data_IF_943024014443
#
_entry.id   IF_943024014443
#
_cell.length_a   1.000
_cell.length_b   1.000
_cell.length_c   1.000
_cell.angle_alpha   90.00
_cell.angle_beta   90.00
_cell.angle_gamma   90.00
#
_symmetry.space_group_name_H-M   'P 1'
#
loop_
_entity.id
_entity.type
_entity.pdbx_description
1 polymer ?
#
# COMPACT_ATOMS: atom_id res chain seq x y z
N UNK A 1 6.33 1.52 -39.28
CA UNK A 1 5.50 0.42 -37.92
C UNK A 1 6.82 0.10 -37.04
N UNK A 2 6.22 1.01 -36.09
CA UNK A 2 6.78 1.32 -34.67
C UNK A 2 6.46 0.14 -33.91
N UNK A 3 7.28 -0.44 -33.58
CA UNK A 3 6.51 -1.27 -32.33
C UNK A 3 6.97 -0.92 -31.28
N UNK A 4 5.41 -0.12 -30.65
CA UNK A 4 5.32 0.58 -29.58
C UNK A 4 5.40 -0.46 -28.29
N UNK A 5 6.24 -1.34 -27.93
CA UNK A 5 6.23 -2.06 -26.99
C UNK A 5 5.73 -1.50 -25.30
N UNK A 6 4.89 -1.92 -25.02
CA UNK A 6 3.87 -1.40 -23.67
C UNK A 6 5.22 -1.77 -22.80
N UNK A 7 5.04 -0.92 -21.72
CA UNK A 7 6.01 -0.81 -20.96
C UNK A 7 5.87 -1.99 -20.34
N UNK A 8 7.18 -2.98 -19.72
CA UNK A 8 6.96 -3.78 -19.18
C UNK A 8 5.99 -3.81 -17.76
N UNK A 9 5.60 -4.97 -17.25
CA UNK A 9 4.32 -5.10 -16.19
C UNK A 9 6.09 -4.51 -14.88
N UNK A 10 7.05 -5.08 -15.10
CA UNK A 10 8.10 -4.41 -14.33
C UNK A 10 8.67 -3.11 -13.81
N UNK A 11 8.41 -2.08 -15.48
CA UNK A 11 8.75 -0.46 -15.37
C UNK A 11 7.67 -0.27 -14.50
N UNK A 12 6.79 -0.49 -14.03
CA UNK A 12 5.03 0.33 -13.30
C UNK A 12 4.63 -0.53 -12.55
N UNK A 13 5.22 -1.34 -11.73
CA UNK A 13 5.06 -2.25 -10.37
C UNK A 13 4.68 -1.53 -9.83
N UNK A 14 5.37 0.01 -9.11
CA UNK A 14 4.53 0.53 -8.18
C UNK A 14 3.13 1.68 -8.73
N UNK A 15 3.05 1.60 -9.79
CA UNK A 15 1.74 2.13 -10.51
C UNK A 15 0.88 1.11 -10.36
N UNK A 16 1.29 0.02 -10.64
CA UNK A 16 0.33 -1.56 -10.80
C UNK A 16 -0.28 -1.43 -9.10
N UNK A 17 0.43 -1.79 -8.06
CA UNK A 17 0.25 -1.92 -7.18
C UNK A 17 -0.46 -0.70 -5.93
N UNK A 18 -0.28 0.42 -6.60
CA UNK A 18 -1.19 1.60 -6.04
C UNK A 18 -2.40 1.28 -7.21
N UNK A 19 -2.53 0.66 -8.08
CA UNK A 19 -3.85 1.10 -8.99
C UNK A 19 -4.66 -0.36 -8.31
N UNK A 20 -4.58 -1.33 -8.13
CA UNK A 20 -5.31 -2.08 -7.22
C UNK A 20 -5.47 -2.05 -5.93
N UNK A 21 -5.31 -1.56 -4.99
CA UNK A 21 -5.21 -1.00 -3.61
C UNK A 21 -6.97 -1.05 -3.68
N UNK A 22 -7.45 -1.16 -2.71
CA UNK A 22 -8.57 -1.49 -2.08
C UNK A 22 -9.93 -1.76 -3.13
N UNK A 23 -9.33 -2.63 -4.29
CA UNK A 23 -10.27 -3.68 -5.09
C UNK A 23 -10.09 -4.84 -4.93
N UNK A 24 -11.24 -5.39 -5.08
CA UNK A 24 -11.16 -7.18 -5.00
C UNK A 24 -10.76 -7.84 -6.20
N UNK A 25 -9.72 -9.09 -5.95
CA UNK A 25 -9.52 -9.98 -7.12
C UNK A 25 -10.62 -9.73 -8.77
N UNK A 26 -11.78 -9.75 -8.44
CA UNK A 26 -12.71 -10.40 -9.06
C UNK A 26 -13.98 -9.19 -9.16
N UNK A 27 -13.17 -7.91 -8.93
CA UNK A 27 -13.96 -6.74 -9.22
C UNK A 27 -15.07 -6.80 -10.16
N UNK A 28 -14.35 -6.68 -11.47
CA UNK A 28 -14.54 -6.34 -12.82
C UNK A 28 -15.91 -7.77 -13.09
N UNK A 29 -15.80 -8.61 -12.10
CA UNK A 29 -17.29 -9.68 -12.38
C UNK A 29 -18.68 -8.87 -11.99
N UNK A 30 -18.30 -8.28 -10.61
CA UNK A 30 -19.34 -7.76 -10.46
C UNK A 30 -19.94 -6.14 -10.30
N UNK A 31 -18.88 -5.75 -10.98
CA UNK A 31 -19.39 -4.15 -11.64
C UNK A 31 -20.04 -4.13 -12.94
N UNK A 32 -20.85 -3.43 -13.38
CA UNK A 32 -21.49 -3.30 -14.63
C UNK A 32 -20.87 -2.40 -15.60
N UNK A 33 -20.20 -2.31 -16.68
CA UNK A 33 -20.04 -1.75 -17.88
C UNK A 33 -20.41 0.18 -17.06
N UNK A 34 -21.67 0.14 -16.59
CA UNK A 34 -21.75 1.25 -16.47
C UNK A 34 -21.63 2.07 -15.29
N UNK A 35 -21.17 1.19 -14.62
CA UNK A 35 -20.34 1.64 -13.21
C UNK A 35 -19.00 1.86 -13.15
N UNK A 36 -17.98 1.07 -13.80
CA UNK A 36 -17.09 1.02 -14.42
C UNK A 36 -16.58 2.62 -14.66
N UNK A 37 -17.76 2.69 -15.93
CA UNK A 37 -17.38 4.22 -16.80
C UNK A 37 -17.60 5.17 -15.41
N UNK A 38 -18.66 5.06 -14.57
CA UNK A 38 -18.31 6.41 -13.71
C UNK A 38 -17.27 6.26 -12.89
N UNK A 39 -16.75 5.02 -12.46
CA UNK A 39 -15.31 4.91 -11.30
C UNK A 39 -14.21 5.62 -12.13
N UNK A 40 -14.59 5.48 -13.42
CA UNK A 40 -12.95 5.71 -14.67
C UNK A 40 -13.43 7.04 -14.06
N UNK A 41 -14.18 7.77 -14.57
CA UNK A 41 -14.40 9.23 -14.69
C UNK A 41 -13.75 10.13 -13.31
N UNK A 42 -13.99 9.59 -12.10
CA UNK A 42 -13.90 9.78 -11.07
C UNK A 42 -11.95 9.76 -10.91
N UNK A 43 -11.66 8.59 -11.49
CA UNK A 43 -9.65 8.79 -11.17
C UNK A 43 -9.54 9.59 -12.25
N UNK A 44 -9.76 10.32 -13.21
CA UNK A 44 -9.47 11.36 -14.29
C UNK A 44 -10.15 12.51 -13.72
N UNK A 45 -10.60 12.54 -12.40
CA UNK A 45 -10.75 14.29 -11.99
C UNK A 45 -10.15 14.71 -11.93
N UNK A 46 -9.63 15.91 -13.02
CA UNK A 46 -8.98 17.68 -12.64
C UNK A 46 -8.75 17.69 -11.29
N UNK A 47 -10.07 17.73 -9.92
CA UNK A 47 -9.49 18.59 -8.76
C UNK A 47 -9.80 20.29 -9.61
N UNK A 48 -10.35 20.38 -10.03
CA UNK A 48 -10.78 21.91 -10.54
C UNK A 48 -12.07 22.18 -10.01
N UNK A 49 -12.15 22.93 -8.56
CA UNK A 49 -12.88 22.79 -7.46
C UNK A 49 -13.43 22.65 -6.48
N UNK A 50 -13.80 22.82 -5.52
CA UNK A 50 -15.06 21.93 -4.30
C UNK A 50 -14.89 20.30 -4.78
N UNK A 51 -14.50 19.49 -3.61
CA UNK A 51 -14.99 18.15 -4.13
C UNK A 51 -16.52 17.53 -4.69
N UNK A 52 -16.74 17.22 -5.10
CA UNK A 52 -18.03 16.91 -6.10
C UNK A 52 -18.62 15.66 -5.02
N UNK A 53 -18.69 15.61 -3.70
CA UNK A 53 -19.25 14.46 -2.92
C UNK A 53 -20.74 14.09 -2.87
N UNK A 54 -21.29 15.35 -3.84
CA UNK A 54 -22.82 14.20 -4.15
C UNK A 54 -23.16 13.79 -5.27
N UNK A 55 -21.74 13.55 -6.23
CA UNK A 55 -21.89 13.27 -7.73
C UNK A 55 -21.51 11.84 -7.17
N UNK A 56 -20.51 11.06 -6.53
CA UNK A 56 -20.12 10.18 -6.12
C UNK A 56 -20.99 9.46 -5.31
N UNK A 57 -22.04 8.21 -6.18
CA UNK A 57 -23.26 8.00 -5.46
C UNK A 57 -22.79 6.35 -4.99
N UNK A 58 -21.82 5.85 -5.13
CA UNK A 58 -21.63 4.44 -4.76
C UNK A 58 -20.14 4.01 -4.30
N UNK A 59 -19.84 3.56 -3.32
CA UNK A 59 -18.78 3.49 -2.42
C UNK A 59 -17.35 3.07 -3.62
N UNK A 60 -17.56 2.55 -4.70
CA UNK A 60 -16.66 2.23 -5.34
C UNK A 60 -17.07 3.30 -6.47
N UNK A 61 -17.84 4.58 -6.85
CA UNK A 61 -17.55 5.82 -7.32
C UNK A 61 -16.62 6.88 -6.31
N UNK A 62 -17.12 6.31 -4.67
CA UNK A 62 -15.79 7.01 -4.05
C UNK A 62 -14.84 6.95 -3.78
N UNK A 63 -14.40 5.51 -3.75
CA UNK A 63 -13.19 4.82 -3.60
C UNK A 63 -12.01 5.56 -4.94
N UNK A 64 -12.66 5.56 -6.28
CA UNK A 64 -12.43 6.19 -7.39
C UNK A 64 -11.75 7.63 -7.35
N UNK A 65 -12.95 8.51 -6.82
CA UNK A 65 -12.21 9.99 -6.37
C UNK A 65 -11.48 9.82 -4.87
N UNK A 66 -11.24 9.04 -4.16
CA UNK A 66 -10.53 9.40 -2.84
C UNK A 66 -8.84 9.30 -3.66
N UNK A 67 -8.91 7.82 -4.22
CA UNK A 67 -7.60 7.64 -5.16
C UNK A 67 -6.57 8.48 -5.73
N UNK A 68 -8.29 9.75 -6.70
CA UNK A 68 -7.54 10.54 -7.15
C UNK A 68 -7.41 11.61 -5.96
N UNK A 69 -7.77 12.25 -4.82
CA UNK A 69 -7.31 13.32 -4.12
C UNK A 69 -6.22 12.34 -3.56
N UNK A 70 -5.73 11.43 -3.07
CA UNK A 70 -4.14 11.08 -2.72
C UNK A 70 -3.35 10.96 -3.82
N UNK A 71 -3.81 10.86 -5.08
CA UNK A 71 -2.62 11.72 -6.12
C UNK A 71 -2.51 13.09 -6.10
N UNK A 72 -3.20 13.51 -5.72
CA UNK A 72 -3.36 15.31 -5.71
C UNK A 72 -2.67 15.45 -4.64
N UNK A 73 -2.33 14.85 -3.64
CA UNK A 73 -2.13 15.78 -2.45
C UNK A 73 -3.33 16.22 -1.71
N UNK A 74 -4.20 15.93 -1.76
CA UNK A 74 -5.58 16.81 -1.11
C UNK A 74 -5.86 15.44 -0.02
N UNK A 75 -5.22 15.41 0.81
CA UNK A 75 -5.10 14.24 1.89
C UNK A 75 -6.19 14.32 2.64
N UNK A 76 -6.33 15.83 2.95
CA UNK A 76 -7.84 16.06 4.00
C UNK A 76 -9.26 15.67 3.03
N UNK A 77 -9.39 15.52 1.96
CA UNK A 77 -10.83 15.24 1.09
C UNK A 77 -10.44 13.72 0.59
N UNK A 78 -9.24 12.88 0.68
CA UNK A 78 -9.04 11.23 1.05
C UNK A 78 -9.52 10.86 2.17
N UNK A 79 -8.99 11.78 3.24
CA UNK A 79 -9.39 11.30 4.38
C UNK A 79 -11.34 11.20 4.56
N UNK A 80 -11.57 12.79 4.21
CA UNK A 80 -13.15 12.67 4.16
C UNK A 80 -14.15 11.67 3.17
N UNK A 81 -13.41 11.35 2.38
CA UNK A 81 -13.96 9.96 1.68
C UNK A 81 -13.88 8.63 2.23
N UNK A 82 -12.75 8.35 2.50
CA UNK A 82 -12.45 7.43 3.08
C UNK A 82 -13.35 6.85 4.52
N UNK A 83 -13.94 8.14 4.94
CA UNK A 83 -14.53 7.92 6.55
C UNK A 83 -15.72 7.47 5.74
N UNK A 84 -16.37 8.48 4.98
CA UNK A 84 -17.67 8.39 4.73
C UNK A 84 -17.94 6.72 3.81
N UNK A 85 -16.91 5.99 3.14
CA UNK A 85 -16.85 4.83 2.84
C UNK A 85 -16.91 3.74 3.78
N UNK A 86 -15.59 3.68 4.81
CA UNK A 86 -15.67 3.02 5.80
C UNK A 86 -16.86 2.76 7.03
N UNK A 87 -17.46 3.86 6.85
CA UNK A 87 -18.69 4.69 8.13
C UNK A 87 -19.80 3.88 7.30
N UNK A 88 -20.01 3.74 5.73
CA UNK A 88 -21.36 3.31 5.13
C UNK A 88 -21.80 2.07 5.87
N UNK A 89 -23.15 1.77 5.74
CA UNK A 89 -23.98 0.92 5.96
C UNK A 89 -24.28 -0.42 4.68
N UNK A 90 -23.69 -0.36 3.63
CA UNK A 90 -23.51 -1.36 2.61
C UNK A 90 -22.17 -1.05 1.95
N UNK A 91 -22.02 -2.21 1.79
CA UNK A 91 -20.46 -2.74 1.68
C UNK A 91 -20.91 -2.86 -0.41
N UNK A 92 -19.98 -2.65 -1.24
CA UNK A 92 -19.55 -2.58 -2.39
C UNK A 92 -18.69 -3.93 -2.84
N UNK A 93 -19.41 -5.00 -3.19
CA UNK A 93 -18.69 -6.05 -3.85
C UNK A 93 -17.12 -6.25 -4.28
N UNK A 94 -17.09 -5.12 -4.98
CA UNK A 94 -15.81 -4.83 -5.63
C UNK A 94 -14.85 -4.18 -4.78
N UNK A 95 -14.97 -3.98 -3.52
CA UNK A 95 -13.75 -3.12 -2.54
C UNK A 95 -13.25 -3.92 -1.83
N UNK A 96 -12.59 -3.84 -1.52
CA UNK A 96 -11.50 -4.42 -0.22
C UNK A 96 -11.48 -3.68 0.89
N UNK A 97 -12.36 -3.71 2.09
CA UNK A 97 -12.31 -2.54 2.86
C UNK A 97 -11.84 -2.73 4.16
N UNK A 98 -10.65 -3.40 4.45
CA UNK A 98 -9.48 -3.80 5.21
C UNK A 98 -8.45 -2.86 4.53
N UNK A 99 -8.29 -2.91 3.23
CA UNK A 99 -7.21 -2.43 2.51
C UNK A 99 -7.71 -0.53 2.43
N UNK A 100 -8.49 -0.40 1.95
CA UNK A 100 -9.01 0.94 2.36
C UNK A 100 -8.73 1.25 3.36
N UNK A 101 -9.13 0.87 4.73
CA UNK A 101 -8.85 1.13 5.82
C UNK A 101 -7.61 1.46 6.28
N UNK A 102 -6.56 0.44 5.89
CA UNK A 102 -5.18 0.11 6.16
C UNK A 102 -4.30 2.00 5.04
N UNK A 103 -5.14 2.10 4.10
CA UNK A 103 -5.27 3.11 3.20
C UNK A 103 -5.05 4.64 4.26
N UNK A 104 -6.25 4.50 4.76
CA UNK A 104 -6.51 5.43 5.34
C UNK A 104 -5.75 5.85 6.53
N UNK A 105 -5.57 4.73 7.43
CA UNK A 105 -4.66 4.76 8.00
C UNK A 105 -3.21 5.16 7.88
N UNK A 106 -2.38 4.62 7.18
CA UNK A 106 -1.61 5.04 6.38
C UNK A 106 -1.37 6.80 6.00
N UNK A 107 -2.03 7.10 5.67
CA UNK A 107 -2.45 8.89 5.04
C UNK A 107 -2.35 9.58 6.78
N UNK A 108 -3.24 9.05 7.78
CA UNK A 108 -3.22 9.56 9.02
C UNK A 108 -1.43 9.56 9.45
N UNK A 109 -0.91 8.50 9.78
CA UNK A 109 0.22 8.06 10.00
C UNK A 109 1.12 8.77 9.89
N UNK A 110 1.14 9.27 7.95
CA UNK A 110 2.05 10.10 7.39
C UNK A 110 1.87 11.98 7.85
N UNK A 111 0.41 12.14 8.38
CA UNK A 111 -0.01 13.30 8.93
C UNK A 111 0.42 13.72 10.25
N UNK A 112 1.28 12.38 10.87
CA UNK A 112 1.77 12.84 12.45
C UNK A 112 0.33 12.25 13.35
N UNK A 113 -0.52 11.87 12.89
CA UNK A 113 -1.86 11.10 13.50
C UNK A 113 -1.61 9.66 13.79
N UNK A 114 -0.74 9.05 13.90
CA UNK A 114 -0.20 7.60 14.42
C UNK A 114 -0.86 6.95 15.19
N UNK A 115 -1.87 7.67 16.58
CA UNK A 115 -2.51 7.34 17.61
C UNK A 115 -4.02 6.40 16.46
N UNK A 116 -4.20 7.56 15.99
CA UNK A 116 -5.71 7.53 14.88
C UNK A 116 -5.29 6.59 14.39
N UNK A 117 -4.59 6.40 13.69
CA UNK A 117 -3.94 5.17 12.31
C UNK A 117 -3.90 3.69 13.24
N UNK A 118 -3.42 3.72 14.53
CA UNK A 118 -3.71 2.69 15.39
C UNK A 118 -5.02 1.85 15.76
N UNK A 119 -5.83 3.11 16.25
CA UNK A 119 -7.09 3.15 16.33
C UNK A 119 -8.03 2.22 15.13
N UNK A 120 -7.31 2.58 14.35
CA UNK A 120 -8.23 2.01 12.91
C UNK A 120 -7.58 0.42 12.66
N UNK A 121 -6.56 0.19 13.14
CA UNK A 121 -5.99 -1.35 12.86
C UNK A 121 -6.58 -2.04 14.65
N UNK A 122 -6.92 -1.51 15.25
CA UNK A 122 -7.61 -2.56 16.13
C UNK A 122 -9.32 -2.58 16.42
N UNK A 123 -9.75 -1.67 15.47
CA UNK A 123 -11.32 -1.62 14.85
C UNK A 123 -11.47 -2.80 13.85
N UNK A 124 -10.76 -2.33 12.86
CA UNK A 124 -10.58 -3.15 11.55
C UNK A 124 -11.38 -4.83 11.55
N UNK A 125 -11.47 -5.54 12.34
CA UNK A 125 -12.12 -6.72 12.58
C UNK A 125 -13.21 -6.61 12.57
N UNK A 126 -14.31 -5.72 11.99
CA UNK A 126 -15.44 -5.47 12.24
C UNK A 126 -15.70 -5.13 10.45
N UNK A 127 -14.52 -4.86 9.80
CA UNK A 127 -14.77 -4.85 8.18
C UNK A 127 -15.22 -6.19 7.64
N UNK A 128 -15.68 -6.07 6.45
CA UNK A 128 -16.00 -7.08 5.40
C UNK A 128 -15.27 -8.40 5.14
N UNK A 129 -13.96 -7.26 4.68
CA UNK A 129 -12.62 -7.83 4.59
C UNK A 129 -11.44 -7.89 5.65
N UNK A 130 -10.76 -8.48 6.05
CA UNK A 130 -9.95 -7.76 7.10
C UNK A 130 -8.54 -7.32 6.70
N UNK A 131 -7.96 -7.34 7.45
CA UNK A 131 -7.09 -6.15 6.86
C UNK A 131 -5.67 -6.83 6.16
N UNK A 132 -4.65 -6.59 5.22
CA UNK A 132 -4.18 -7.68 4.06
C UNK A 132 -3.03 -8.11 5.39
N UNK A 133 -2.81 -7.35 6.48
CA UNK A 133 -1.80 -7.28 7.31
C UNK A 133 -2.33 -7.82 8.64
N UNK A 134 -1.69 -8.90 9.73
CA UNK A 134 -1.87 -8.88 10.91
C UNK A 134 -1.76 -7.61 10.92
N UNK A 135 -2.15 -7.51 12.36
CA UNK A 135 -2.46 -5.85 13.48
C UNK A 135 -1.14 -5.95 14.01
N UNK A 136 0.12 -6.42 14.00
CA UNK A 136 1.09 -6.29 14.71
C UNK A 136 1.80 -5.62 13.39
N UNK A 137 1.84 -6.48 11.87
CA UNK A 137 2.14 -5.52 10.75
C UNK A 137 1.73 -4.71 10.46
N UNK A 138 1.02 -4.25 10.53
CA UNK A 138 0.21 -2.92 9.91
C UNK A 138 0.68 -2.12 11.41
N UNK A 139 0.89 -2.46 12.71
CA UNK A 139 1.39 -1.05 13.47
C UNK A 139 2.93 -1.25 12.79
N UNK A 140 3.65 -1.95 12.83
CA UNK A 140 5.03 -1.86 12.17
C UNK A 140 5.08 -1.18 10.78
N UNK A 141 4.23 -1.46 9.88
CA UNK A 141 3.96 -0.90 8.80
C UNK A 141 4.20 1.06 8.91
N UNK A 142 2.72 0.98 9.77
CA UNK A 142 2.07 2.38 9.97
C UNK A 142 3.10 3.75 11.06
N UNK A 143 3.82 2.44 11.57
CA UNK A 143 5.20 3.61 12.39
C UNK A 143 6.43 4.39 11.39
N UNK A 144 6.53 3.06 10.29
CA UNK A 144 7.20 3.49 9.15
C UNK A 144 6.66 4.63 8.37
N UNK A 145 5.42 4.34 8.23
CA UNK A 145 5.16 5.45 7.53
C UNK A 145 4.79 6.93 8.32
N UNK A 146 4.80 6.86 9.47
CA UNK A 146 5.03 8.14 10.20
C UNK A 146 6.95 8.74 10.41
N UNK A 147 7.39 7.80 9.75
CA UNK A 147 9.12 8.66 9.79
C UNK A 147 9.75 7.59 11.08
N UNK A 148 9.71 7.02 11.51
CA UNK A 148 9.97 6.24 12.57
C UNK A 148 10.82 4.78 12.00
N UNK A 149 11.65 4.82 11.44
CA UNK A 149 12.16 3.63 11.15
C UNK A 149 12.40 2.48 12.13
N UNK A 150 13.24 3.49 13.24
CA UNK A 150 13.77 2.08 14.05
C UNK A 150 12.86 1.80 15.30
N UNK A 151 11.79 2.37 15.57
CA UNK A 151 10.76 1.52 15.95
C UNK A 151 9.88 0.76 15.46
N UNK A 152 9.50 1.31 14.04
CA UNK A 152 9.33 -0.05 13.32
C UNK A 152 10.10 -1.38 13.10
N UNK A 153 11.38 -1.18 12.69
CA UNK A 153 11.92 -2.51 12.54
C UNK A 153 12.22 -3.39 13.94
N UNK A 154 11.68 -2.51 14.90
CA UNK A 154 11.69 -3.38 16.10
C UNK A 154 10.48 -3.90 16.15
N UNK A 155 9.22 -3.58 15.33
CA UNK A 155 7.69 -4.03 15.82
C UNK A 155 7.85 -4.95 14.76
N UNK A 156 8.62 -4.86 13.09
CA UNK A 156 8.58 -5.71 12.33
C UNK A 156 9.34 -6.93 12.95
N UNK A 157 10.25 -7.07 13.70
CA UNK A 157 11.01 -8.22 14.30
C UNK A 157 10.16 -8.49 15.49
N UNK A 158 9.43 -8.20 16.03
CA UNK A 158 8.27 -8.92 17.36
C UNK A 158 7.17 -9.36 16.76
N UNK A 159 6.87 -8.64 15.36
CA UNK A 159 5.76 -9.28 14.12
C UNK A 159 6.40 -10.88 13.45
N UNK A 160 7.91 -11.48 13.53
CA UNK A 160 7.60 -11.56 12.67
C UNK A 160 7.90 -13.64 13.39
N UNK A 161 7.66 -13.13 15.15
CA UNK A 161 7.26 -14.43 15.89
C UNK A 161 6.31 -14.83 15.44
N UNK A 162 5.17 -14.85 15.25
CA UNK A 162 3.92 -15.64 14.86
C UNK A 162 3.24 -15.64 13.50
N UNK A 163 4.07 -15.86 12.56
CA UNK A 163 4.99 -15.81 10.89
C UNK A 163 4.49 -17.78 10.58
N UNK A 164 3.96 -17.82 9.36
CA UNK A 164 4.24 -19.38 9.59
C UNK A 164 5.11 -19.73 8.30
N UNK A 165 6.77 -20.55 8.90
CA UNK A 165 7.86 -20.65 8.28
C UNK A 165 7.64 -20.89 6.54
N UNK A 166 6.16 -21.13 5.65
CA UNK A 166 5.93 -21.61 4.34
C UNK A 166 5.90 -19.71 3.94
N UNK A 167 5.44 -18.74 4.49
CA UNK A 167 5.40 -17.34 4.09
C UNK A 167 6.74 -16.32 4.67
N UNK A 168 7.46 -17.16 5.75
CA UNK A 168 8.60 -16.23 5.86
C UNK A 168 9.44 -15.65 4.74
N UNK A 169 9.71 -16.13 3.51
CA UNK A 169 10.81 -15.58 2.84
C UNK A 169 9.61 -14.52 2.06
N UNK A 170 8.42 -14.69 1.86
CA UNK A 170 7.49 -13.61 1.27
C UNK A 170 7.62 -11.93 1.79
N UNK A 171 7.24 -12.50 3.67
CA UNK A 171 7.06 -11.23 4.56
C UNK A 171 8.47 -11.09 4.95
N UNK A 172 9.67 -11.66 4.65
CA UNK A 172 10.99 -11.13 4.68
C UNK A 172 11.28 -10.04 3.57
N UNK A 173 11.47 -10.26 2.65
CA UNK A 173 11.16 -9.36 1.15
C UNK A 173 10.27 -8.11 1.31
N UNK A 174 8.91 -8.54 1.63
CA UNK A 174 7.77 -7.62 1.74
C UNK A 174 8.27 -6.14 2.92
N UNK A 175 9.00 -6.40 3.76
CA UNK A 175 9.42 -5.98 4.78
C UNK A 175 10.84 -4.88 4.24
N UNK A 176 11.41 -5.63 3.53
CA UNK A 176 12.98 -5.25 2.96
C UNK A 176 12.63 -4.35 2.17
N UNK A 177 11.09 -4.84 1.56
CA UNK A 177 11.01 -3.41 0.51
C UNK A 177 10.04 -2.35 1.18
N UNK A 178 9.36 -2.34 2.06
CA UNK A 178 8.58 -0.84 3.16
C UNK A 178 9.86 -0.54 3.26
N UNK A 179 11.13 -0.76 4.18
CA UNK A 179 12.03 0.38 4.93
C UNK A 179 12.82 0.77 3.00
N UNK A 180 12.97 0.35 1.75
CA UNK A 180 13.49 0.96 0.62
C UNK A 180 12.37 1.70 0.13
N UNK A 181 11.35 1.32 -0.25
CA UNK A 181 10.16 2.30 -0.24
C UNK A 181 10.36 3.87 0.68
N UNK A 182 10.10 3.49 1.78
CA UNK A 182 10.27 4.33 3.17
C UNK A 182 11.98 5.37 3.20
N UNK A 183 12.75 4.84 1.92
CA UNK A 183 14.41 5.87 2.47
C UNK A 183 15.05 4.92 3.36
N UNK A 184 14.64 4.20 3.88
CA UNK A 184 15.27 4.19 5.67
C UNK A 184 16.37 3.11 5.03
N UNK A 185 17.36 3.26 4.34
CA UNK A 185 18.42 2.62 3.69
C UNK A 185 19.06 1.75 4.61
N UNK A 186 19.23 2.27 6.41
CA UNK A 186 20.26 1.34 7.06
C UNK A 186 19.62 -0.27 7.24
N UNK A 187 17.96 0.13 8.04
CA UNK A 187 17.04 -1.25 7.86
C UNK A 187 16.94 -1.90 6.74
N UNK A 188 16.85 -1.23 5.52
CA UNK A 188 16.74 -1.96 4.26
C UNK A 188 17.58 -2.68 4.02
N UNK A 189 18.87 -2.35 4.45
CA UNK A 189 20.28 -3.16 3.88
C UNK A 189 19.69 -4.92 5.06
N UNK A 190 19.83 -4.09 6.20
CA UNK A 190 20.05 -5.03 7.24
C UNK A 190 18.78 -6.15 6.94
N UNK A 191 17.38 -6.07 6.81
CA UNK A 191 16.75 -6.65 6.27
C UNK A 191 16.44 -7.68 4.89
N UNK A 192 17.26 -6.77 3.38
CA UNK A 192 17.78 -6.95 2.68
C UNK A 192 18.77 -8.85 2.68
N UNK A 193 19.42 -8.10 3.73
CA UNK A 193 20.82 -9.20 4.05
C UNK A 193 19.69 -10.80 5.29
N UNK A 194 19.19 -9.77 6.03
CA UNK A 194 18.13 -11.18 6.81
C UNK A 194 17.46 -11.94 5.70
N UNK A 195 16.90 -11.30 4.45
CA UNK A 195 16.06 -12.35 3.35
C UNK A 195 17.20 -13.08 2.59
N UNK A 196 17.94 -12.65 2.36
CA UNK A 196 19.03 -13.11 1.46
C UNK A 196 19.95 -14.57 2.74
N UNK A 197 19.92 -14.38 3.14
CA UNK A 197 20.21 -15.65 4.46
C UNK A 197 18.88 -16.90 4.38
N UNK A 198 18.19 -16.14 4.17
CA UNK A 198 17.18 -17.13 4.91
C UNK A 198 17.00 -17.64 2.86
N UNK A 199 16.72 -17.08 1.79
CA UNK A 199 16.56 -17.51 0.89
C UNK A 199 17.52 -18.74 0.53
N UNK A 200 18.95 -18.53 0.88
CA UNK A 200 20.14 -19.18 0.70
C UNK A 200 19.66 -20.79 1.68
N UNK A 201 19.25 -20.21 2.45
CA UNK A 201 19.24 -21.89 3.41
C UNK A 201 17.77 -22.75 3.17
N UNK A 202 17.04 -22.04 2.57
CA UNK A 202 15.62 -22.72 1.73
C UNK A 202 16.11 -23.55 0.36
N UNK A 203 16.90 -23.06 -0.05
CA UNK A 203 17.20 -22.87 -1.72
C UNK A 203 15.76 -22.40 -2.68
N UNK A 204 15.48 -21.13 -2.34
CA UNK A 204 14.33 -20.42 -3.23
C UNK A 204 14.73 -19.67 -4.33
N UNK A 205 14.67 -19.96 -5.50
CA UNK A 205 15.31 -19.38 -6.08
C UNK A 205 14.41 -17.87 -6.86
N UNK A 206 13.29 -17.92 -6.92
CA UNK A 206 12.23 -17.18 -7.83
C UNK A 206 12.72 -15.74 -6.62
N UNK A 207 12.24 -15.89 -5.79
CA UNK A 207 12.60 -14.39 -4.56
C UNK A 207 13.71 -13.88 -4.36
N UNK A 208 14.81 -15.06 -5.00
CA UNK A 208 16.55 -14.57 -4.86
C UNK A 208 16.19 -13.66 -6.19
N UNK A 209 15.52 -13.38 -7.55
CA UNK A 209 15.78 -12.79 -8.50
C UNK A 209 14.94 -11.13 -7.64
N UNK A 210 14.05 -11.28 -6.93
CA UNK A 210 13.15 -9.76 -6.94
C UNK A 210 14.27 -9.20 -5.77
N UNK A 211 14.66 -10.02 -5.34
CA UNK A 211 16.01 -9.25 -3.94
C UNK A 211 17.16 -8.84 -4.51
N UNK A 212 17.79 -9.05 -5.83
CA UNK A 212 18.30 -8.32 -6.68
C UNK A 212 18.38 -7.26 -7.24
N UNK A 213 16.68 -7.62 -7.89
CA UNK A 213 16.32 -6.17 -8.39
C UNK A 213 16.53 -5.02 -7.02
N UNK A 214 15.75 -5.66 -5.95
CA UNK A 214 15.62 -4.64 -4.29
C UNK A 214 16.87 -3.88 -4.30
N UNK A 215 18.08 -4.69 -4.20
CA UNK A 215 19.42 -4.58 -3.93
C UNK A 215 19.65 -3.02 -5.16
N UNK A 216 19.47 -3.31 -6.12
CA UNK A 216 19.67 -2.06 -7.21
C UNK A 216 18.69 -0.64 -6.82
N UNK A 217 17.49 -1.03 -6.30
CA UNK A 217 16.81 -0.10 -5.73
C UNK A 217 17.58 0.90 -4.61
N UNK A 218 18.25 0.28 -3.88
CA UNK A 218 18.48 0.09 -2.60
C UNK A 218 19.83 1.18 -3.15
N UNK A 219 20.95 0.65 -4.07
CA UNK A 219 22.00 0.98 -4.24
C UNK A 219 21.52 2.61 -4.88
N UNK A 220 20.38 2.24 -5.93
CA UNK A 220 20.39 3.67 -6.77
C UNK A 220 20.17 5.03 -5.40
N UNK A 221 18.99 4.72 -3.93
CA UNK A 221 18.93 5.96 -3.01
C UNK A 221 20.10 6.36 -2.57
N UNK A 222 21.39 5.37 -2.40
CA UNK A 222 22.09 5.69 -1.71
C UNK A 222 22.72 6.79 -2.32
N UNK A 223 23.61 6.20 -4.10
CA UNK A 223 24.04 6.89 -4.91
C UNK A 223 23.55 8.42 -5.17
N UNK A 224 22.38 8.92 -4.97
CA UNK A 224 21.19 10.12 -4.95
C UNK A 224 21.24 10.24 -3.48
N UNK A 225 21.43 10.17 -2.92
CA UNK A 225 21.82 10.71 -1.18
C UNK A 225 23.21 11.53 -1.28
N UNK A 226 24.29 10.75 -1.71
CA UNK A 226 25.76 11.06 -1.86
C UNK A 226 25.64 12.08 -3.15
N UNK A 227 25.31 12.27 -3.85
CA UNK A 227 25.21 13.66 -4.70
C UNK A 227 24.56 15.06 -4.00
N UNK A 228 24.25 15.00 -3.13
CA UNK A 228 23.31 16.30 -2.66
C UNK A 228 24.07 16.63 -1.44
N UNK A 229 25.48 16.22 -0.95
CA UNK A 229 26.09 16.64 0.15
C UNK A 229 27.50 17.31 -0.67
#
# INVERSE_FOLDING_TARGET
MSDDFAPSIGDNYSDYLNDEAGYLYHAWEVTSIGEAARHDRWLRWEARGELPLHEAQSDLERWGLARRCAQLQRIDDFLSLTDAILSGERYHPALHYGEIALQRAAALARGGRLADAFAMVETSAALPQPLPLTPARARAWLTLAAGDALEADRLYLDALGDEPDGQLAEVLFEIAEDFVRAGATSQARAWIERTAAHLASHNDRLTAVDLELLRDELRALEGTSSATT
#
